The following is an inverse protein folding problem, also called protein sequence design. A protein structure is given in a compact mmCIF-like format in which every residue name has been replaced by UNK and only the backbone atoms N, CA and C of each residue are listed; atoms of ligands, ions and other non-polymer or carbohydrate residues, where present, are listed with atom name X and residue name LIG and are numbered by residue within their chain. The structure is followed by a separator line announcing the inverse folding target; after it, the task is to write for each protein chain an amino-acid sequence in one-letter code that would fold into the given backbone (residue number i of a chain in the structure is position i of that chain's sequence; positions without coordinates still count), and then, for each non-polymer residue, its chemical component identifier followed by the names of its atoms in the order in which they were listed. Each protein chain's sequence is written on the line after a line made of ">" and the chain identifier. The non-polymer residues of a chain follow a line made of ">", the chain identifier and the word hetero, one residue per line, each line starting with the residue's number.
data_IF_796993276166
#
_entry.id   IF_796993276166
#
_cell.length_a   1.000
_cell.length_b   1.000
_cell.length_c   1.000
_cell.angle_alpha   90.00
_cell.angle_beta   90.00
_cell.angle_gamma   90.00
#
_symmetry.space_group_name_H-M   'P 1'
#
loop_
_entity.id
_entity.type
_entity.pdbx_description
1 polymer ?
#
# COMPACT_ATOMS: atom_id res chain seq x y z
N UNK A 1 3.25 -1.26 16.08
CA UNK A 1 3.63 -0.49 15.14
C UNK A 1 2.08 -0.49 14.23
N UNK A 2 1.35 0.44 14.07
CA UNK A 2 0.49 0.62 12.93
C UNK A 2 0.87 0.14 11.66
N UNK A 3 0.45 -0.46 10.78
CA UNK A 3 0.48 -1.06 9.64
C UNK A 3 0.00 -0.01 8.60
N UNK A 4 0.35 1.17 8.43
CA UNK A 4 0.20 2.34 7.94
C UNK A 4 1.12 2.61 7.16
N UNK A 5 1.32 3.10 5.68
CA UNK A 5 1.84 4.21 5.47
C UNK A 5 2.19 5.62 5.88
N UNK A 6 3.31 6.03 5.76
CA UNK A 6 3.41 7.71 5.85
C UNK A 6 3.29 8.76 5.55
N UNK A 7 3.44 7.99 4.04
CA UNK A 7 2.99 9.15 3.01
C UNK A 7 1.88 9.13 2.52
N UNK A 8 1.54 7.82 2.27
CA UNK A 8 0.21 7.37 1.35
C UNK A 8 -0.66 7.27 1.54
N UNK A 9 -0.48 7.28 3.49
CA UNK A 9 -1.71 6.59 4.55
C UNK A 9 -2.28 5.23 4.09
N UNK A 10 -1.86 4.25 3.56
CA UNK A 10 -1.94 3.21 3.05
C UNK A 10 -2.46 2.27 4.12
N UNK A 11 -3.58 1.81 4.08
CA UNK A 11 -3.82 0.76 5.46
C UNK A 11 -4.86 -0.71 5.37
N UNK A 12 -4.44 -1.60 5.90
CA UNK A 12 -4.61 -2.97 5.77
C UNK A 12 -6.40 -2.41 5.20
N UNK A 13 -6.79 -3.28 4.72
CA UNK A 13 -8.35 -3.39 4.00
C UNK A 13 -8.93 -4.98 4.15
N UNK A 14 -10.21 -4.81 4.40
CA UNK A 14 -10.91 -6.08 5.08
C UNK A 14 -11.41 -6.54 3.49
N UNK A 15 -11.27 -8.07 3.03
CA UNK A 15 -12.04 -8.24 2.15
C UNK A 15 -12.52 -9.79 2.05
N UNK A 16 -12.21 -10.59 1.23
CA UNK A 16 -13.08 -11.79 0.50
C UNK A 16 -12.13 -12.86 0.17
N UNK A 17 -12.29 -13.84 0.28
CA UNK A 17 -11.47 -14.97 -0.49
C UNK A 17 -12.55 -15.98 -0.66
N UNK A 18 -12.46 -16.14 -2.16
CA UNK A 18 -13.46 -16.98 -2.63
C UNK A 18 -13.02 -18.22 -3.10
N UNK A 19 -13.96 -19.87 -2.70
CA UNK A 19 -12.92 -20.92 -3.66
C UNK A 19 -14.40 -20.82 -4.96
N UNK A 20 -13.79 -20.82 -6.30
CA UNK A 20 -14.62 -21.21 -7.13
C UNK A 20 -13.90 -22.59 -7.65
N UNK A 21 -15.23 -23.50 -8.32
CA UNK A 21 -15.07 -24.49 -8.60
C UNK A 21 -15.69 -24.24 -10.01
N UNK A 22 -15.47 -25.19 -11.05
CA UNK A 22 -15.88 -25.52 -12.48
C UNK A 22 -15.09 -24.37 -13.65
N UNK A 23 -15.99 -24.80 -14.65
CA UNK A 23 -15.59 -23.44 -16.26
C UNK A 23 -16.35 -22.76 -16.12
N UNK A 24 -15.50 -21.45 -16.38
CA UNK A 24 -17.04 -20.21 -16.68
C UNK A 24 -17.71 -20.53 -18.30
N UNK A 25 -18.50 -19.71 -18.13
CA UNK A 25 -19.69 -20.20 -19.31
C UNK A 25 -19.08 -19.72 -20.61
N UNK A 26 -18.03 -18.08 -20.80
CA UNK A 26 -17.30 -18.08 -21.47
C UNK A 26 -16.57 -18.59 -21.98
N UNK A 27 -15.93 -20.00 -21.51
CA UNK A 27 -15.16 -21.03 -21.79
C UNK A 27 -16.14 -22.31 -22.42
N UNK A 28 -16.91 -21.97 -22.83
CA UNK A 28 -17.82 -23.13 -23.32
C UNK A 28 -18.47 -24.30 -22.01
N UNK A 29 -17.74 -23.83 -20.65
CA UNK A 29 -18.58 -24.79 -19.52
C UNK A 29 -19.93 -24.38 -18.81
N UNK A 30 -20.35 -25.04 -17.98
CA UNK A 30 -21.55 -25.10 -17.21
C UNK A 30 -21.67 -24.14 -16.11
N UNK A 31 -20.35 -23.35 -16.11
CA UNK A 31 -20.46 -22.30 -15.15
C UNK A 31 -19.17 -22.24 -13.71
N UNK A 32 -19.35 -21.19 -13.22
CA UNK A 32 -18.46 -21.25 -11.82
C UNK A 32 -19.12 -20.92 -10.68
N UNK A 33 -19.48 -22.06 -9.97
CA UNK A 33 -19.68 -22.44 -8.55
C UNK A 33 -19.11 -22.07 -7.46
N UNK A 34 -19.64 -21.26 -6.53
CA UNK A 34 -18.54 -20.52 -5.47
C UNK A 34 -18.81 -21.44 -4.10
N UNK A 35 -18.01 -22.36 -3.63
CA UNK A 35 -18.11 -23.46 -2.88
C UNK A 35 -17.82 -22.79 -1.32
N UNK A 36 -17.12 -22.15 -1.49
CA UNK A 36 -16.78 -21.39 -0.01
C UNK A 36 -16.33 -19.65 -0.22
N UNK A 37 -17.29 -18.83 1.37
CA UNK A 37 -16.65 -17.75 1.32
C UNK A 37 -15.84 -17.39 3.12
N UNK A 38 -14.17 -16.90 2.43
CA UNK A 38 -14.03 -16.64 3.67
C UNK A 38 -13.19 -15.03 4.27
N UNK A 39 -13.26 -14.83 5.36
CA UNK A 39 -13.07 -13.09 5.52
C UNK A 39 -11.23 -12.85 5.47
N UNK A 40 -10.74 -12.10 4.55
CA UNK A 40 -9.74 -11.86 4.70
C UNK A 40 -9.03 -10.76 4.87
N UNK A 41 -7.86 -9.98 4.89
CA UNK A 41 -6.82 -8.90 4.94
C UNK A 41 -6.34 -8.88 3.95
N UNK A 42 -6.16 -7.52 3.39
CA UNK A 42 -5.13 -7.46 2.52
C UNK A 42 -4.46 -6.37 2.73
N UNK A 43 -2.99 -6.68 3.03
CA UNK A 43 -2.10 -6.08 3.92
C UNK A 43 -1.00 -4.88 2.73
N UNK A 44 -0.78 -3.70 2.96
CA UNK A 44 -0.14 -2.78 2.09
C UNK A 44 1.10 -3.46 2.50
N UNK A 45 2.30 -3.69 0.97
CA UNK A 45 3.50 -3.78 1.01
C UNK A 45 4.43 -2.69 1.81
N UNK A 46 4.28 -2.87 2.84
CA UNK A 46 5.18 -1.96 3.59
C UNK A 46 6.34 -1.95 3.58
N UNK A 47 7.52 -0.77 3.56
CA UNK A 47 8.90 -1.44 3.88
C UNK A 47 9.38 -0.17 4.60
N UNK A 48 10.17 -0.35 5.45
CA UNK A 48 11.03 0.75 6.09
C UNK A 48 12.49 1.42 5.12
N UNK A 49 12.59 2.49 4.76
CA UNK A 49 13.82 3.07 4.02
C UNK A 49 14.23 3.94 4.58
N UNK A 50 15.34 3.86 4.64
CA UNK A 50 16.28 5.58 4.53
C UNK A 50 16.14 6.25 3.55
N UNK A 51 16.03 7.35 3.34
CA UNK A 51 16.10 8.45 2.43
C UNK A 51 16.85 9.50 3.00
N UNK A 52 18.09 10.01 1.90
CA UNK A 52 18.56 11.16 2.15
C UNK A 52 17.81 12.61 2.04
N UNK A 53 17.36 13.15 2.78
CA UNK A 53 16.97 14.61 2.94
C UNK A 53 18.02 15.64 2.96
N UNK A 54 18.22 16.89 1.50
CA UNK A 54 19.18 17.78 1.38
C UNK A 54 19.04 18.72 2.03
N UNK A 55 17.98 19.03 2.64
CA UNK A 55 17.25 20.41 3.13
C UNK A 55 17.99 20.70 4.45
N UNK A 56 18.22 19.40 5.27
CA UNK A 56 18.41 19.14 6.50
C UNK A 56 19.79 18.48 6.54
N UNK A 57 20.39 18.09 5.64
CA UNK A 57 21.43 17.01 5.78
C UNK A 57 21.53 15.58 6.37
N UNK A 58 20.62 15.05 6.37
CA UNK A 58 20.21 14.18 6.90
C UNK A 58 19.50 13.09 6.73
N UNK A 59 19.64 11.53 7.13
CA UNK A 59 18.87 10.40 6.78
C UNK A 59 17.38 10.74 7.20
N UNK A 60 16.69 10.14 7.01
CA UNK A 60 15.29 10.06 7.48
C UNK A 60 15.01 8.85 7.10
N UNK A 61 14.01 8.17 8.26
CA UNK A 61 13.44 6.54 7.94
C UNK A 61 12.20 6.66 8.02
N UNK A 62 11.53 6.43 7.03
CA UNK A 62 10.35 6.24 6.43
C UNK A 62 9.97 4.71 6.60
N UNK A 63 8.31 4.64 7.04
CA UNK A 63 7.54 3.52 6.55
C UNK A 63 6.85 3.76 5.46
N UNK A 64 7.04 3.40 4.23
CA UNK A 64 6.68 3.57 2.75
C UNK A 64 5.86 2.67 2.42
N UNK A 65 4.85 2.55 1.80
CA UNK A 65 4.46 1.82 0.52
C UNK A 65 5.56 1.58 -0.56
N UNK A 66 5.36 0.46 -1.51
CA UNK A 66 5.93 0.81 -2.90
C UNK A 66 5.23 1.99 -4.01
N UNK A 67 4.18 2.11 -3.65
CA UNK A 67 3.65 2.91 -4.31
C UNK A 67 4.18 4.58 -4.18
N UNK A 68 3.96 4.69 -2.32
CA UNK A 68 5.00 5.62 -2.06
C UNK A 68 6.39 6.00 -2.75
N UNK A 69 7.01 5.14 -2.63
CA UNK A 69 8.10 5.17 -3.15
C UNK A 69 8.21 5.51 -4.54
N UNK A 70 7.28 5.33 -5.45
CA UNK A 70 7.34 5.59 -6.94
C UNK A 70 6.64 7.18 -6.87
N UNK A 71 5.96 7.64 -5.39
CA UNK A 71 5.55 9.11 -5.51
C UNK A 71 6.62 10.07 -4.88
N UNK A 72 7.35 9.52 -4.41
CA UNK A 72 8.86 10.51 -3.75
C UNK A 72 9.73 10.81 -4.90
N UNK A 73 9.97 9.10 -5.50
CA UNK A 73 10.92 9.27 -7.44
C UNK A 73 10.45 10.30 -7.90
N UNK A 74 8.81 10.48 -8.53
CA UNK A 74 8.26 11.96 -9.18
C UNK A 74 8.21 13.16 -9.14
N UNK A 75 8.08 13.01 -7.40
CA UNK A 75 7.52 14.60 -7.07
C UNK A 75 9.34 14.88 -6.47
N UNK A 76 9.94 14.25 -5.83
CA UNK A 76 10.75 14.57 -5.20
C UNK A 76 10.82 14.59 -3.55
N UNK A 77 11.93 14.16 -3.07
CA UNK A 77 11.92 13.90 -1.14
C UNK A 77 11.21 15.66 -0.67
N UNK A 78 11.86 16.65 -1.06
CA UNK A 78 11.27 17.82 -0.56
C UNK A 78 10.27 17.93 -0.42
N UNK A 79 9.21 18.40 -1.69
CA UNK A 79 7.73 18.52 -1.74
C UNK A 79 6.90 17.73 -1.02
N UNK A 80 7.43 15.80 -0.73
CA UNK A 80 6.48 14.90 -0.17
C UNK A 80 6.76 15.30 1.23
N UNK A 81 8.20 15.72 1.74
CA UNK A 81 8.31 16.17 3.24
C UNK A 81 7.20 17.54 3.66
N UNK A 82 6.90 18.32 3.12
CA UNK A 82 6.48 19.71 3.14
C UNK A 82 5.18 19.10 2.91
N UNK A 83 4.93 18.53 2.32
CA UNK A 83 3.82 18.41 2.23
C UNK A 83 2.70 17.40 3.59
N UNK A 84 3.69 16.22 4.18
CA UNK A 84 3.66 15.37 5.21
C UNK A 84 3.48 16.68 6.61
N UNK A 85 4.43 17.48 6.61
CA UNK A 85 4.72 18.83 7.80
C UNK A 85 3.54 19.34 7.58
N UNK A 86 2.63 20.03 6.29
CA UNK A 86 1.27 21.01 6.79
C UNK A 86 0.24 20.10 7.08
N UNK A 87 0.53 18.52 6.83
CA UNK A 87 -0.64 17.29 7.18
C UNK A 87 -0.62 16.75 8.72
N UNK A 88 0.59 17.78 9.39
CA UNK A 88 0.84 17.34 10.60
C UNK A 88 1.24 16.50 11.46
N UNK A 89 1.98 15.41 9.97
CA UNK A 89 2.46 13.56 10.42
C UNK A 89 3.87 14.45 11.01
N UNK A 90 4.47 13.71 11.96
CA UNK A 90 5.23 13.62 12.71
C UNK A 90 6.67 12.82 11.41
N UNK A 91 8.17 13.47 11.54
CA UNK A 91 8.77 12.93 10.60
C UNK A 91 10.18 12.99 11.09
#
# INVERSE_FOLDING_TARGET
>A
MSKVCQVTGRKPRKGRSYTIRGIAKKKKGIGLNITGKTKRRHQPNLMTKRLWFADENRFIKLRLSAAALRTIDKRGLCTVIREMRISGKKI
#
